data_IF_315992908306
#
_entry.id   IF_315992908306
#
_cell.length_a   1.000
_cell.length_b   1.000
_cell.length_c   1.000
_cell.angle_alpha   90.00
_cell.angle_beta   90.00
_cell.angle_gamma   90.00
#
_symmetry.space_group_name_H-M   'P 1'
#
loop_
_entity.id
_entity.type
_entity.pdbx_description
1 polymer ?
#
# COMPACT_ATOMS: atom_id res chain seq x y z
N UNK A 1 10.52 6.92 15.76
CA UNK A 1 10.30 7.05 14.38
C UNK A 1 11.43 7.55 13.77
N UNK A 2 12.88 7.23 12.68
CA UNK A 2 13.72 8.12 12.21
C UNK A 2 12.94 8.90 11.22
N UNK A 3 13.02 10.14 11.27
CA UNK A 3 12.52 11.25 10.26
C UNK A 3 12.51 11.11 8.65
N UNK A 4 13.18 10.43 8.39
CA UNK A 4 13.34 8.92 7.54
C UNK A 4 11.84 8.88 6.96
N UNK A 5 11.51 8.01 8.13
CA UNK A 5 10.78 6.84 7.56
C UNK A 5 9.39 7.69 7.37
N UNK A 6 8.82 8.77 8.29
CA UNK A 6 7.31 9.83 8.13
C UNK A 6 7.23 10.36 7.15
N UNK A 7 8.73 10.89 6.07
CA UNK A 7 8.76 11.41 4.99
C UNK A 7 8.03 10.35 3.88
N UNK A 8 8.42 8.94 4.04
CA UNK A 8 8.55 8.12 2.87
C UNK A 8 7.32 7.26 3.32
N UNK A 9 6.03 7.62 4.67
CA UNK A 9 4.84 7.25 4.87
C UNK A 9 3.88 8.38 4.23
N UNK A 10 4.38 9.65 4.05
CA UNK A 10 3.48 10.86 3.71
C UNK A 10 3.96 11.01 2.41
N UNK A 11 4.99 10.40 1.36
CA UNK A 11 4.71 10.29 0.13
C UNK A 11 3.90 9.04 -0.37
N UNK A 12 4.25 7.93 0.45
CA UNK A 12 3.08 6.92 0.34
C UNK A 12 1.18 7.37 -0.05
N UNK A 13 1.15 8.02 1.21
CA UNK A 13 0.08 8.37 1.20
C UNK A 13 -0.91 9.10 0.29
N UNK A 14 0.39 10.80 -0.24
CA UNK A 14 -0.12 11.23 -1.54
C UNK A 14 -0.43 10.22 -3.02
N UNK A 15 0.44 9.06 -2.91
CA UNK A 15 0.18 8.78 -4.12
C UNK A 15 -0.84 7.93 -4.07
N UNK A 16 -1.29 6.90 -3.09
CA UNK A 16 -2.23 6.03 -2.84
C UNK A 16 -3.70 6.87 -3.23
N UNK A 17 -3.80 8.51 -2.25
CA UNK A 17 -5.00 9.10 -2.45
C UNK A 17 -4.66 9.21 -4.05
N UNK A 18 -3.55 10.27 -4.64
CA UNK A 18 -3.35 10.53 -6.21
C UNK A 18 -4.12 9.12 -7.24
N UNK A 19 -3.70 8.31 -6.69
CA UNK A 19 -4.26 6.77 -7.68
C UNK A 19 -5.76 6.69 -7.91
N UNK A 20 -6.00 6.93 -6.22
CA UNK A 20 -7.54 6.18 -6.01
C UNK A 20 -7.99 7.23 -6.53
N UNK A 21 -7.65 8.47 -7.01
CA UNK A 21 -8.70 9.90 -7.18
C UNK A 21 -8.88 9.58 -8.52
N UNK A 22 -7.45 8.61 -9.46
CA UNK A 22 -7.97 8.62 -10.81
C UNK A 22 -8.55 7.93 -11.03
N UNK A 23 -8.60 6.47 -10.26
CA UNK A 23 -9.84 5.48 -10.28
C UNK A 23 -11.07 5.72 -10.06
N UNK A 24 -11.17 6.71 -9.07
CA UNK A 24 -12.43 6.93 -8.98
C UNK A 24 -13.19 8.18 -10.51
N UNK A 25 -12.27 8.68 -10.68
CA UNK A 25 -12.90 9.76 -11.83
C UNK A 25 -13.28 8.88 -13.20
N UNK A 26 -12.35 7.63 -13.95
CA UNK A 26 -12.25 6.86 -14.70
C UNK A 26 -13.86 6.13 -14.64
N UNK A 27 -14.00 5.34 -13.10
CA UNK A 27 -15.42 4.59 -13.36
C UNK A 27 -16.71 5.21 -12.75
N UNK A 28 -16.27 7.03 -12.89
CA UNK A 28 -17.61 7.58 -12.28
C UNK A 28 -18.29 7.49 -11.32
N UNK A 29 -17.59 6.85 -10.51
CA UNK A 29 -18.27 6.63 -8.81
C UNK A 29 -17.39 6.79 -7.85
N UNK A 30 -18.15 7.20 -6.70
CA UNK A 30 -17.48 7.83 -5.35
C UNK A 30 -15.95 7.45 -5.16
N UNK A 31 -15.18 8.46 -4.83
CA UNK A 31 -13.89 8.37 -4.43
C UNK A 31 -13.83 7.40 -3.10
N UNK A 32 -14.85 7.51 -2.44
CA UNK A 32 -15.39 6.88 -0.94
C UNK A 32 -15.09 5.38 -1.18
N UNK A 33 -16.12 4.56 -2.56
CA UNK A 33 -16.54 3.26 -2.56
C UNK A 33 -15.21 2.54 -2.95
N UNK A 34 -14.28 3.77 -3.93
CA UNK A 34 -12.77 2.61 -4.44
C UNK A 34 -11.91 2.84 -3.51
N UNK A 35 -11.61 3.83 -2.49
CA UNK A 35 -11.05 4.43 -1.29
C UNK A 35 -10.47 2.60 -0.67
N UNK A 36 -11.00 2.35 0.22
CA UNK A 36 -11.66 1.07 0.33
C UNK A 36 -10.75 -0.29 0.03
N UNK A 37 -11.24 -0.64 -1.50
CA UNK A 37 -10.90 -1.54 -2.92
C UNK A 37 -9.32 -1.55 -2.81
N UNK A 38 -8.94 0.22 -3.14
CA UNK A 38 -7.41 0.36 -3.25
C UNK A 38 -6.58 0.38 -2.36
N UNK A 39 -7.05 0.55 -1.47
CA UNK A 39 -6.06 0.66 0.02
C UNK A 39 -6.23 -1.30 0.30
N UNK A 40 -7.29 -1.75 0.43
CA UNK A 40 -7.04 -3.30 0.60
C UNK A 40 -5.60 -3.67 -0.98
N UNK A 41 -5.59 -3.39 -2.39
CA UNK A 41 -4.53 -3.82 -3.35
C UNK A 41 -3.27 -3.20 -3.10
N UNK A 42 -3.06 -1.74 -2.15
CA UNK A 42 -2.45 -1.02 -1.82
C UNK A 42 -1.62 -2.10 -0.96
N UNK A 43 -2.11 -2.26 0.23
CA UNK A 43 -1.70 -2.82 1.54
C UNK A 43 -1.07 -4.44 1.15
N UNK A 44 -1.85 -4.93 0.42
CA UNK A 44 -1.74 -6.12 0.15
C UNK A 44 -0.04 -6.05 -0.65
N UNK A 45 -0.61 -5.02 -1.67
CA UNK A 45 0.34 -5.47 -2.61
C UNK A 45 1.70 -4.98 -2.09
N UNK A 46 2.00 -3.92 -1.33
CA UNK A 46 3.07 -3.63 -0.08
C UNK A 46 3.27 -4.28 0.57
N UNK A 47 2.47 -4.97 1.08
CA UNK A 47 2.52 -6.42 2.20
C UNK A 47 3.57 -7.55 1.00
N UNK A 48 2.90 -7.89 0.09
CA UNK A 48 4.03 -8.96 -0.42
C UNK A 48 5.02 -8.08 -1.39
N UNK A 49 5.65 -6.84 -1.44
CA UNK A 49 6.32 -6.55 -1.96
C UNK A 49 7.45 -6.58 -1.37
N UNK A 50 6.82 -6.00 0.32
CA UNK A 50 8.18 -5.61 1.48
C UNK A 50 8.21 -7.28 2.17
N UNK A 51 7.74 -8.24 2.14
CA UNK A 51 7.99 -9.55 2.33
C UNK A 51 9.45 -9.70 1.95
N UNK A 52 10.47 -10.56 2.67
CA UNK A 52 11.73 -10.75 2.74
C UNK A 52 12.45 -11.97 1.43
N UNK A 53 11.14 -12.24 1.10
CA UNK A 53 10.84 -13.47 -0.05
C UNK A 53 10.48 -13.04 -1.15
N UNK A 54 9.87 -11.59 -1.40
CA UNK A 54 9.48 -10.66 -2.49
C UNK A 54 9.87 -10.91 -3.96
N UNK A 55 9.69 -10.61 -4.60
CA UNK A 55 10.28 -10.19 -6.29
C UNK A 55 11.23 -9.63 -6.17
N UNK A 56 11.49 -8.58 -5.51
CA UNK A 56 12.45 -7.12 -5.04
C UNK A 56 13.04 -7.67 -4.16
N UNK A 57 12.93 -8.53 -3.35
CA UNK A 57 13.98 -8.75 -2.29
C UNK A 57 14.87 -9.98 -3.20
N UNK A 58 14.69 -10.71 -4.18
CA UNK A 58 15.33 -12.05 -4.89
C UNK A 58 15.91 -10.58 -5.98
N UNK A 59 15.46 -9.77 -6.74
CA UNK A 59 16.26 -9.52 -7.47
C UNK A 59 17.70 -8.36 -6.87
N UNK A 60 17.43 -8.05 -5.74
CA UNK A 60 18.39 -7.19 -5.15
C UNK A 60 19.75 -8.41 -4.52
N UNK A 61 19.18 -9.54 -3.92
CA UNK A 61 20.11 -10.25 -4.03
C UNK A 61 20.76 -11.08 -5.13
N UNK A 62 20.08 -11.12 -5.82
CA UNK A 62 20.29 -11.80 -7.48
C UNK A 62 21.97 -10.49 -7.89
N UNK A 63 21.52 -9.64 -7.87
CA UNK A 63 22.13 -8.19 -8.21
C UNK A 63 23.47 -8.67 -7.26
N UNK A 64 23.34 -8.31 -6.10
CA UNK A 64 24.47 -8.44 -5.41
C UNK A 64 25.46 -9.24 -4.77
N UNK A 65 24.76 -10.38 -5.39
CA UNK A 65 25.12 -11.84 -5.11
C UNK A 65 26.14 -12.02 -7.01
N UNK A 66 25.39 -11.53 -7.41
CA UNK A 66 26.15 -11.22 -9.00
C UNK A 66 27.76 -10.45 -9.36
N UNK A 67 27.38 -9.20 -8.61
CA UNK A 67 28.24 -8.41 -8.04
C UNK A 67 29.27 -9.09 -7.47
N UNK A 68 29.58 -9.56 -6.06
CA UNK A 68 30.35 -9.84 -5.34
C UNK A 68 30.86 -11.40 -5.05
N UNK A 69 30.22 -12.02 -5.66
CA UNK A 69 29.91 -13.65 -5.79
C UNK A 69 29.87 -14.31 -4.46
N UNK A 70 29.31 -13.34 -3.63
CA UNK A 70 28.90 -14.05 -2.26
C UNK A 70 27.41 -14.70 -2.40
N UNK A 71 26.78 -16.16 -2.75
CA UNK A 71 25.23 -16.94 -2.87
C UNK A 71 24.85 -16.30 -1.03
N UNK A 72 24.30 -15.24 -0.42
CA UNK A 72 23.92 -15.35 0.41
C UNK A 72 22.46 -16.35 0.74
N UNK A 73 22.44 -17.01 1.45
CA UNK A 73 21.75 -18.08 1.72
C UNK A 73 20.25 -17.00 1.92
N UNK A 74 19.36 -18.03 1.69
CA UNK A 74 18.05 -17.12 1.68
C UNK A 74 17.45 -17.04 3.05
N UNK A 75 17.52 -15.45 2.99
CA UNK A 75 17.40 -15.39 4.85
C UNK A 75 15.72 -15.57 4.81
N UNK A 76 15.67 -16.25 6.07
CA UNK A 76 14.36 -16.71 6.33
C UNK A 76 13.27 -15.39 6.45
N UNK A 77 12.10 -15.72 5.90
CA UNK A 77 10.95 -14.98 5.31
C UNK A 77 10.85 -13.83 7.10
N UNK A 78 11.61 -12.77 7.48
CA UNK A 78 11.03 -12.34 8.10
C UNK A 78 10.28 -11.13 7.70
N UNK A 79 9.13 -11.11 7.64
CA UNK A 79 8.54 -10.11 7.81
C UNK A 79 8.75 -8.11 7.86
N UNK A 80 10.04 -7.88 7.45
CA UNK A 80 10.38 -6.26 8.01
C UNK A 80 8.97 -5.13 7.68
N UNK A 81 8.52 -5.51 8.26
CA UNK A 81 7.12 -4.31 8.00
C UNK A 81 7.58 -3.29 7.99
N UNK A 82 8.02 -2.15 7.14
CA UNK A 82 8.57 -0.96 6.26
C UNK A 82 6.78 -0.07 7.35
N UNK A 83 8.28 1.43 7.35
CA UNK A 83 6.87 2.75 7.26
C UNK A 83 5.95 2.40 6.45
N UNK A 84 6.26 1.89 5.07
CA UNK A 84 5.18 2.33 4.39
C UNK A 84 4.36 1.28 4.02
N UNK A 85 4.32 0.11 4.63
CA UNK A 85 2.86 -0.65 5.09
C UNK A 85 2.26 -0.35 5.80
N UNK A 86 2.51 0.53 6.93
CA UNK A 86 1.92 1.06 8.07
C UNK A 86 0.88 2.52 7.58
N UNK A 87 1.55 3.10 6.04
CA UNK A 87 1.12 4.42 6.01
C UNK A 87 -0.23 3.38 5.31
N UNK A 88 -0.10 2.13 4.23
CA UNK A 88 -1.25 1.63 3.34
C UNK A 88 -1.92 1.13 4.27
N UNK A 89 -1.69 0.81 5.73
CA UNK A 89 -2.92 0.20 6.63
C UNK A 89 -3.52 0.89 7.37
N UNK A 90 -3.12 2.46 7.47
CA UNK A 90 -3.64 3.58 7.82
C UNK A 90 -4.50 3.71 6.90
N UNK A 91 -4.36 4.24 5.62
CA UNK A 91 -5.03 4.44 4.10
C UNK A 91 -6.42 3.02 4.09
N UNK A 92 -6.04 2.20 4.72
CA UNK A 92 -7.19 1.30 4.75
C UNK A 92 -7.88 1.18 5.55
N UNK A 93 -7.71 1.39 6.91
CA UNK A 93 -8.48 2.18 8.16
C UNK A 93 -9.36 3.05 7.94
N UNK A 94 -8.72 4.68 7.42
CA UNK A 94 -9.36 5.54 6.77
C UNK A 94 -10.54 5.03 5.99
N UNK A 95 -10.05 4.50 4.35
CA UNK A 95 -11.12 4.26 3.78
C UNK A 95 -12.19 2.96 4.52
N UNK A 96 -11.78 2.20 4.90
CA UNK A 96 -12.63 1.38 5.60
C UNK A 96 -13.72 2.05 6.76
N UNK A 97 -13.06 3.00 7.20
CA UNK A 97 -14.30 3.71 8.26
C UNK A 97 -15.49 4.58 7.46
N UNK A 98 -14.70 5.41 6.24
CA UNK A 98 -15.68 6.03 5.20
C UNK A 98 -16.86 4.91 4.63
N UNK A 99 -15.92 4.02 4.12
CA UNK A 99 -16.94 2.70 3.36
C UNK A 99 -18.44 2.37 4.32
N UNK A 100 -18.13 2.39 5.79
CA UNK A 100 -18.98 1.65 6.72
C UNK A 100 -20.18 3.12 6.93
N UNK A 101 -19.54 3.86 6.77
CA UNK A 101 -20.41 5.56 7.10
C UNK A 101 -20.92 5.45 5.58
N UNK A 102 -20.46 5.16 4.52
CA UNK A 102 -21.45 5.07 3.56
C UNK A 102 -22.61 3.94 2.99
N UNK A 103 -22.34 2.58 4.02
CA UNK A 103 -23.20 2.03 4.09
C UNK A 103 -24.48 2.38 5.05
N UNK A 104 -23.49 2.59 5.97
CA UNK A 104 -24.95 3.56 7.23
C UNK A 104 -26.30 4.39 6.32
N UNK A 105 -25.68 4.64 5.47
CA UNK A 105 -26.62 5.54 4.91
C UNK A 105 -26.46 7.27 5.16
N UNK A 106 -25.54 7.33 5.88
CA UNK A 106 -25.24 8.51 6.33
C UNK A 106 -24.53 9.36 5.36
N UNK A 107 -24.24 9.15 3.93
CA UNK A 107 -24.18 9.98 2.91
C UNK A 107 -24.90 9.17 1.96
N UNK A 108 -25.42 10.00 1.50
CA UNK A 108 -27.04 9.54 0.77
C UNK A 108 -26.48 9.14 -1.05
N UNK A 109 -26.90 7.74 -1.37
CA UNK A 109 -26.08 7.94 -2.78
C UNK A 109 -26.72 9.21 -3.54
N UNK A 110 -25.34 9.09 -4.44
CA UNK A 110 -25.44 10.36 -5.55
C UNK A 110 -26.72 10.28 -6.56
N UNK A 111 -27.92 10.61 -6.35
CA UNK A 111 -29.07 10.30 -7.31
C UNK A 111 -28.47 10.90 -9.01
N UNK A 112 -28.39 9.98 -9.60
CA UNK A 112 -28.20 9.89 -10.88
C UNK A 112 -29.33 10.84 -11.38
#
# INVERSE_FOLDING_TARGET
MKGKSVIIMMITLIVEVIITYYIASFFSVRLIEVMFFTGILFAGGIYYFSSSGGAMSRFFNAQVSGHTGFIQQSERFTVKVGPMFWASFIFLLVGLFLFILLITGVIPPQEM
#
